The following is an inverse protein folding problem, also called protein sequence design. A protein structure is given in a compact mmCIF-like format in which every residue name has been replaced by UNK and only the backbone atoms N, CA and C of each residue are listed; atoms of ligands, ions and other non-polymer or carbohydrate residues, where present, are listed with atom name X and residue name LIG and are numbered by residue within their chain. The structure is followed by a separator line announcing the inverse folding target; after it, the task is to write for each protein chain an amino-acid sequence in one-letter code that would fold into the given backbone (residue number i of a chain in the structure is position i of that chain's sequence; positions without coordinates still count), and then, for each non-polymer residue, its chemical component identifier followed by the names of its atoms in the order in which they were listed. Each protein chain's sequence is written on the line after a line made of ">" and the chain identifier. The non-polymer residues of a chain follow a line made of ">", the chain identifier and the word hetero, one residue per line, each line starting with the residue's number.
data_IF_737915196801
#
_entry.id   IF_737915196801
#
_cell.length_a   1.000
_cell.length_b   1.000
_cell.length_c   1.000
_cell.angle_alpha   90.00
_cell.angle_beta   90.00
_cell.angle_gamma   90.00
#
_symmetry.space_group_name_H-M   'P 1'
#
loop_
_entity.id
_entity.type
_entity.pdbx_description
1 polymer ?
#
# COMPACT_ATOMS: atom_id res chain seq x y z
N UNK A 1 4.46 23.07 -3.16
CA UNK A 1 3.60 22.13 -2.18
C UNK A 1 4.13 22.06 -0.71
N UNK A 2 3.70 22.54 0.42
CA UNK A 2 3.66 22.92 1.75
C UNK A 2 3.01 21.36 2.74
N UNK A 3 4.31 20.86 3.10
CA UNK A 3 4.20 19.89 4.08
C UNK A 3 3.66 19.85 5.46
N UNK A 4 2.48 19.62 5.75
CA UNK A 4 2.17 19.89 7.51
C UNK A 4 3.30 19.23 8.23
N UNK A 5 3.68 20.00 9.21
CA UNK A 5 4.55 19.09 10.16
C UNK A 5 3.64 17.88 10.78
N UNK A 6 2.35 17.80 11.13
CA UNK A 6 1.76 16.88 11.59
C UNK A 6 0.32 16.08 10.75
N UNK A 7 0.02 14.68 10.94
CA UNK A 7 -0.61 14.42 10.57
C UNK A 7 -2.09 14.78 10.94
N UNK A 8 -3.57 14.82 10.69
CA UNK A 8 -4.63 15.39 11.14
C UNK A 8 -4.70 15.72 12.76
N UNK A 9 -3.92 14.15 13.34
CA UNK A 9 -4.10 13.70 14.56
C UNK A 9 -3.00 14.70 15.19
N UNK A 10 -2.67 14.95 14.89
CA UNK A 10 -0.94 15.84 15.32
C UNK A 10 0.05 15.13 16.05
N UNK A 11 0.23 13.52 15.04
CA UNK A 11 1.29 12.95 15.46
C UNK A 11 2.06 13.70 14.24
N UNK A 12 3.26 13.01 14.54
CA UNK A 12 4.61 13.03 12.98
C UNK A 12 4.79 12.02 12.07
N UNK A 13 4.85 12.37 11.03
CA UNK A 13 4.69 10.88 10.26
C UNK A 13 5.71 10.38 9.39
N UNK A 14 5.82 9.09 9.90
CA UNK A 14 6.49 7.74 9.84
C UNK A 14 7.22 7.32 11.15
N UNK A 15 6.28 7.21 12.40
CA UNK A 15 6.93 7.19 13.39
C UNK A 15 7.35 6.00 13.93
N UNK A 16 8.63 5.27 13.87
CA UNK A 16 8.89 3.90 14.23
C UNK A 16 9.79 3.96 15.49
N UNK A 17 9.96 5.36 16.51
CA UNK A 17 10.67 5.18 17.82
C UNK A 17 9.97 5.64 18.91
N UNK A 18 8.78 7.02 18.90
CA UNK A 18 8.43 7.73 19.93
C UNK A 18 6.97 7.30 20.15
N UNK A 19 6.11 6.77 19.33
CA UNK A 19 4.92 6.33 19.69
C UNK A 19 4.80 4.76 20.39
N UNK A 20 4.44 4.51 21.14
CA UNK A 20 4.25 3.35 21.91
C UNK A 20 2.74 3.07 21.63
N UNK A 21 2.67 2.47 20.46
CA UNK A 21 1.36 1.66 20.32
C UNK A 21 0.83 0.54 19.64
N UNK A 22 -0.16 -0.41 19.58
CA UNK A 22 -0.39 -1.69 19.14
C UNK A 22 0.22 -1.84 17.86
N UNK A 23 -0.30 -0.65 17.05
CA UNK A 23 0.19 -0.59 15.91
C UNK A 23 1.21 -0.59 14.97
N UNK A 24 2.67 0.11 16.47
CA UNK A 24 3.77 0.18 16.23
C UNK A 24 4.25 -0.78 16.57
N UNK A 25 3.50 -1.72 17.43
CA UNK A 25 4.05 -3.71 17.55
C UNK A 25 3.82 -4.36 16.49
N UNK A 26 2.66 -3.93 15.68
CA UNK A 26 2.15 -4.68 14.69
C UNK A 26 3.03 -4.40 13.43
N UNK A 27 3.85 -3.17 12.93
CA UNK A 27 4.55 -2.23 12.32
C UNK A 27 6.07 -3.46 12.37
N UNK A 28 6.56 -2.99 13.59
CA UNK A 28 7.88 -3.59 14.11
C UNK A 28 7.81 -5.49 13.79
N UNK A 29 6.76 -6.04 14.00
CA UNK A 29 6.89 -7.62 13.78
C UNK A 29 6.64 -7.88 12.33
N UNK A 30 6.10 -6.94 11.78
CA UNK A 30 6.07 -7.16 10.23
C UNK A 30 7.28 -6.91 9.82
N UNK A 31 8.24 -5.63 9.84
CA UNK A 31 9.60 -5.38 9.18
C UNK A 31 10.29 -6.27 10.09
N UNK A 32 10.08 -7.08 11.06
CA UNK A 32 11.51 -8.07 12.04
C UNK A 32 10.93 -9.14 10.70
N UNK A 33 9.87 -10.17 10.37
CA UNK A 33 9.73 -10.86 9.66
C UNK A 33 10.22 -10.80 8.15
N UNK A 34 9.63 -9.68 7.70
CA UNK A 34 10.46 -9.48 6.41
C UNK A 34 11.88 -9.42 5.98
N UNK A 35 12.76 -8.55 7.16
CA UNK A 35 13.96 -8.91 7.07
C UNK A 35 14.82 -10.60 7.31
N UNK A 36 13.93 -10.91 8.04
CA UNK A 36 14.50 -12.64 8.34
C UNK A 36 13.88 -13.54 7.36
N UNK A 37 12.86 -13.14 6.13
CA UNK A 37 12.34 -13.99 5.16
C UNK A 37 12.47 -13.33 3.67
N UNK A 38 13.00 -12.51 3.60
CA UNK A 38 13.40 -11.72 2.44
C UNK A 38 14.70 -12.12 2.12
N UNK A 39 14.80 -13.47 1.56
CA UNK A 39 15.95 -13.64 1.12
C UNK A 39 16.14 -13.71 -0.40
N UNK A 40 17.03 -14.07 -1.18
CA UNK A 40 17.67 -14.15 -2.66
C UNK A 40 16.28 -15.19 -3.13
N UNK A 41 16.90 -16.62 -2.58
CA UNK A 41 15.94 -17.51 -3.32
C UNK A 41 14.13 -17.26 -3.19
N UNK A 42 14.03 -16.61 -1.83
CA UNK A 42 12.70 -16.80 -2.17
C UNK A 42 11.94 -15.05 -2.96
N UNK A 43 12.86 -14.46 -3.32
CA UNK A 43 12.25 -13.00 -3.80
C UNK A 43 12.52 -14.10 -5.51
N UNK A 44 13.32 -14.20 -5.76
CA UNK A 44 13.72 -14.98 -6.71
C UNK A 44 12.40 -15.98 -7.22
N UNK A 45 11.76 -16.78 -6.02
CA UNK A 45 10.51 -17.84 -6.77
C UNK A 45 9.09 -16.77 -6.21
N UNK A 46 9.25 -15.77 -5.84
CA UNK A 46 8.00 -14.70 -5.96
C UNK A 46 8.56 -14.08 -7.22
N UNK A 47 9.14 -13.64 -7.54
CA UNK A 47 9.59 -12.82 -9.37
C UNK A 47 9.21 -13.90 -10.34
N UNK A 48 9.60 -15.38 -10.22
CA UNK A 48 9.20 -16.58 -11.21
C UNK A 48 7.87 -16.86 -10.87
N UNK A 49 6.94 -17.07 -9.88
CA UNK A 49 5.80 -17.25 -9.63
C UNK A 49 4.29 -15.63 -10.19
N UNK A 50 4.41 -14.74 -9.71
CA UNK A 50 4.13 -13.66 -10.09
C UNK A 50 4.41 -12.93 -11.61
N UNK A 51 5.22 -13.35 -12.03
CA UNK A 51 6.20 -12.26 -13.21
C UNK A 51 5.07 -13.47 -14.52
N UNK A 52 4.76 -14.60 -14.21
CA UNK A 52 3.69 -14.72 -15.12
C UNK A 52 2.72 -14.14 -15.98
N UNK A 53 1.90 -13.12 -14.75
CA UNK A 53 0.70 -12.39 -14.72
C UNK A 53 -0.70 -13.59 -14.82
N UNK A 54 -0.56 -14.55 -14.42
CA UNK A 54 -1.97 -15.57 -15.09
C UNK A 54 -2.54 -16.17 -13.86
N UNK A 55 -2.78 -15.13 -12.64
CA UNK A 55 -3.94 -15.66 -11.68
C UNK A 55 -4.76 -14.98 -12.13
N UNK A 56 -5.47 -13.83 -12.68
CA UNK A 56 -7.05 -13.77 -13.01
C UNK A 56 -6.67 -12.19 -13.58
N UNK A 57 -7.62 -11.94 -14.55
CA UNK A 57 -8.20 -10.99 -15.41
C UNK A 57 -9.07 -10.27 -14.60
N UNK A 58 -8.70 -8.67 -13.96
CA UNK A 58 -9.14 -8.00 -13.57
C UNK A 58 -9.22 -6.05 -14.45
N UNK A 59 -10.45 -5.48 -14.47
CA UNK A 59 -10.23 -3.94 -14.39
C UNK A 59 -9.26 -3.36 -13.03
N UNK A 60 -9.03 -2.12 -13.74
CA UNK A 60 -8.78 -1.58 -12.64
C UNK A 60 -9.18 -0.83 -11.73
N UNK A 61 -10.72 -0.89 -11.47
CA UNK A 61 -11.29 -0.56 -10.78
C UNK A 61 -11.68 -1.53 -9.54
N UNK A 62 -11.62 -3.01 -10.27
CA UNK A 62 -12.02 -4.29 -9.48
C UNK A 62 -11.20 -4.62 -8.68
N UNK A 63 -9.81 -3.91 -9.20
CA UNK A 63 -8.48 -4.12 -8.11
C UNK A 63 -7.96 -3.60 -7.13
N UNK A 64 -8.93 -1.92 -7.36
CA UNK A 64 -8.99 -1.21 -6.21
C UNK A 64 -10.00 -1.67 -5.15
N UNK A 65 -11.29 -2.36 -5.73
CA UNK A 65 -12.75 -2.93 -4.69
C UNK A 65 -11.75 -4.15 -3.91
N UNK A 66 -11.11 -4.87 -4.58
CA UNK A 66 -10.63 -5.94 -3.64
C UNK A 66 -9.37 -5.46 -2.79
N UNK A 67 -8.99 -4.25 -2.66
CA UNK A 67 -8.32 -3.89 -1.86
C UNK A 67 -8.93 -2.75 -0.77
N UNK A 68 -10.03 -3.36 -0.80
CA UNK A 68 -11.48 -2.33 0.55
C UNK A 68 -10.97 -3.34 1.83
N UNK A 69 -10.65 -4.52 1.50
CA UNK A 69 -10.41 -5.22 2.72
C UNK A 69 -8.88 -5.80 3.12
N UNK A 70 -8.24 -4.81 2.81
CA UNK A 70 -6.55 -4.73 2.65
C UNK A 70 -6.22 -3.60 3.77
N UNK A 71 -5.42 -3.70 4.89
CA UNK A 71 -5.64 -2.62 5.56
C UNK A 71 -3.47 -2.90 5.24
N UNK A 72 -2.67 -2.10 5.03
CA UNK A 72 -1.33 -1.99 5.19
C UNK A 72 -0.60 -2.31 6.35
N UNK A 73 -0.45 -3.52 6.84
CA UNK A 73 0.28 -3.48 8.19
C UNK A 73 1.47 -2.92 8.29
N UNK A 74 2.53 -2.88 7.38
CA UNK A 74 2.97 -1.83 8.01
C UNK A 74 3.14 -0.45 7.53
N UNK A 75 2.69 0.09 7.57
CA UNK A 75 2.43 1.62 7.30
C UNK A 75 2.34 2.11 8.96
N UNK A 76 2.94 3.18 9.35
CA UNK A 76 2.79 3.58 10.75
C UNK A 76 1.47 4.70 11.08
N UNK A 77 1.30 4.81 9.66
CA UNK A 77 0.27 6.09 9.95
C UNK A 77 -0.99 5.97 8.83
N UNK A 78 -1.30 5.20 8.45
CA UNK A 78 -2.75 4.37 7.82
C UNK A 78 -3.15 3.24 8.76
N UNK A 79 -4.43 3.29 8.88
CA UNK A 79 -5.38 2.18 9.53
C UNK A 79 -6.62 1.81 8.59
N UNK A 80 -7.10 2.75 7.83
CA UNK A 80 -8.06 2.58 6.52
C UNK A 80 -7.86 1.63 5.64
N UNK A 81 -9.14 1.21 4.96
CA UNK A 81 -8.61 0.59 3.78
C UNK A 81 -7.75 0.99 2.72
N UNK A 82 -7.07 0.51 1.97
CA UNK A 82 -5.84 0.21 0.91
C UNK A 82 -6.57 0.87 -0.28
N UNK A 83 -7.84 1.12 -0.51
CA UNK A 83 -8.20 1.94 -1.55
C UNK A 83 -8.50 3.08 -1.28
N UNK A 84 -8.77 3.82 -0.25
CA UNK A 84 -8.79 5.06 0.41
C UNK A 84 -7.76 5.47 0.44
N UNK A 85 -6.07 5.18 0.34
CA UNK A 85 -4.99 5.87 0.66
C UNK A 85 -4.86 5.87 -1.16
N UNK A 86 -5.66 4.99 -2.30
CA UNK A 86 -5.03 5.05 -3.37
C UNK A 86 -5.86 6.62 -3.93
N UNK A 87 -7.34 6.81 -3.44
CA UNK A 87 -7.89 7.76 -4.02
C UNK A 87 -7.62 9.10 -3.34
N UNK A 88 -6.85 9.25 -2.40
CA UNK A 88 -6.55 10.48 -1.13
C UNK A 88 -5.58 10.69 -2.43
N UNK A 89 -4.15 10.06 -3.05
CA UNK A 89 -3.27 9.91 -3.55
C UNK A 89 -3.35 10.81 -4.47
N UNK A 90 -4.32 10.19 -5.71
CA UNK A 90 -4.88 10.37 -7.18
C UNK A 90 -5.46 11.97 -6.83
N UNK A 91 -6.03 12.39 -5.59
CA UNK A 91 -7.12 13.59 -5.82
C UNK A 91 -6.33 14.74 -4.96
N UNK A 92 -4.83 13.77 -4.09
CA UNK A 92 -4.09 15.28 -3.68
C UNK A 92 -3.45 16.04 -5.09
N UNK A 93 -2.95 15.00 -6.11
CA UNK A 93 -1.92 15.29 -6.91
C UNK A 93 -2.61 15.49 -8.31
N UNK A 94 -3.92 14.89 -8.41
CA UNK A 94 -5.29 16.16 -8.99
C UNK A 94 -5.50 17.42 -8.53
N UNK A 95 -5.50 17.51 -7.49
CA UNK A 95 -5.57 18.88 -6.73
C UNK A 95 -4.38 20.01 -7.22
N UNK A 96 -3.25 19.25 -7.16
CA UNK A 96 -1.63 20.34 -7.22
C UNK A 96 -1.27 19.98 -8.52
N UNK A 97 -2.10 19.17 -9.62
CA UNK A 97 -1.16 18.69 -10.50
C UNK A 97 -2.57 18.63 -12.07
N UNK A 98 -3.44 19.51 -11.74
CA UNK A 98 -4.82 19.48 -12.46
C UNK A 98 -4.63 19.38 -14.08
N UNK A 99 -3.34 19.72 -14.45
CA UNK A 99 -3.23 19.37 -15.96
C UNK A 99 -2.36 18.15 -16.27
N UNK A 100 -1.82 17.42 -15.23
CA UNK A 100 -1.03 16.03 -15.41
C UNK A 100 -2.09 14.71 -15.30
N UNK A 101 -2.96 14.47 -15.83
CA UNK A 101 -3.37 13.29 -15.97
C UNK A 101 -3.20 12.17 -15.29
N UNK A 102 -2.21 11.66 -16.52
CA UNK A 102 -1.08 10.45 -15.87
C UNK A 102 -0.48 10.50 -14.94
N UNK A 103 -0.52 11.57 -14.37
CA UNK A 103 0.29 11.58 -12.81
C UNK A 103 -1.20 11.34 -12.07
N UNK A 104 -2.42 11.39 -12.38
CA UNK A 104 -3.58 11.41 -11.33
C UNK A 104 -3.56 10.06 -11.34
N UNK A 105 -3.75 9.11 -12.52
CA UNK A 105 -3.55 7.84 -12.48
C UNK A 105 -2.20 7.29 -11.59
N UNK A 106 -1.02 7.50 -12.17
CA UNK A 106 -0.39 7.14 -11.29
C UNK A 106 -0.54 6.93 -9.51
N UNK A 107 -1.25 8.00 -9.30
CA UNK A 107 -1.53 8.31 -7.66
C UNK A 107 -2.43 7.15 -7.70
N UNK A 108 -3.36 6.47 -8.61
CA UNK A 108 -4.56 6.07 -8.20
C UNK A 108 -3.77 4.20 -8.03
N UNK A 109 -2.71 4.13 -9.06
CA UNK A 109 -2.49 2.44 -9.50
C UNK A 109 -1.09 2.34 -8.81
N UNK A 110 -0.66 3.07 -8.12
CA UNK A 110 0.74 2.72 -7.74
C UNK A 110 1.01 1.63 -6.41
N UNK A 111 -0.57 1.33 -5.84
CA UNK A 111 -0.12 0.34 -4.52
C UNK A 111 -1.00 -0.73 -5.13
N UNK A 112 -1.49 -0.60 -6.40
CA UNK A 112 -2.11 -2.43 -6.47
C UNK A 112 -1.81 -3.35 -6.63
N UNK A 113 0.04 -3.46 -6.41
CA UNK A 113 0.64 -4.81 -6.31
C UNK A 113 0.06 -5.22 -4.91
N UNK A 114 -0.37 -4.59 -3.77
CA UNK A 114 -0.86 -4.95 -2.52
C UNK A 114 -1.64 -6.18 -2.68
N UNK A 115 -2.54 -6.37 -3.95
CA UNK A 115 -3.97 -7.28 -3.86
C UNK A 115 -3.11 -8.81 -3.95
N UNK A 116 -1.36 -9.19 -4.01
CA UNK A 116 -1.17 -10.35 -3.41
C UNK A 116 -1.63 -10.61 -2.20
N UNK A 117 -1.80 -9.71 -1.35
CA UNK A 117 -2.40 -9.94 0.04
C UNK A 117 -3.48 -10.43 0.55
N UNK A 118 -3.82 -10.60 -0.21
CA UNK A 118 -5.44 -10.41 -0.61
C UNK A 118 -5.87 -11.88 -0.43
N UNK A 119 -6.93 -13.02 0.30
CA UNK A 119 -7.19 -14.57 -0.06
C UNK A 119 -7.29 -14.81 -1.43
N UNK A 120 -8.36 -14.23 -1.93
CA UNK A 120 -9.41 -14.32 -3.04
C UNK A 120 -8.68 -14.06 -3.97
N UNK A 121 -7.01 -13.59 -4.04
CA UNK A 121 -6.56 -12.95 -5.45
C UNK A 121 -5.73 -14.48 -6.03
N UNK A 122 -6.45 -14.34 -7.16
CA UNK A 122 -6.45 -15.47 -8.06
C UNK A 122 -7.07 -16.98 -8.05
N UNK A 123 -8.21 -17.01 -7.09
CA UNK A 123 -8.88 -17.93 -7.06
C UNK A 123 -10.53 -17.35 -8.20
N UNK A 124 -10.23 -16.96 -8.63
CA UNK A 124 -11.60 -16.21 -9.56
C UNK A 124 -10.84 -16.89 -11.07
#
# INVERSE_FOLDING_TARGET
>A
FAVPQSNAFGHDFRDYENVKSERQEGVELFYKNNHINQTYDFVKKMREAYGKLDKVEMSIWECCELLNDVVDESDPDLDEPQIEHLLQTAEAIRKDYPNEDWLHLTGLIHDLGKVLLHPSFGEL
#
